data_IF_001417096803
#
_entry.id   IF_001417096803
#
_cell.length_a   1.000
_cell.length_b   1.000
_cell.length_c   1.000
_cell.angle_alpha   90.00
_cell.angle_beta   90.00
_cell.angle_gamma   90.00
#
_symmetry.space_group_name_H-M   'P 1'
#
loop_
_entity.id
_entity.type
_entity.pdbx_description
1 polymer ?
#
# COMPACT_ATOMS: atom_id res chain seq x y z
N UNK A 1 -26.99 -29.40 42.86
CA UNK A 1 -27.70 -28.12 42.54
C UNK A 1 -28.75 -28.52 41.73
N UNK A 2 -29.22 -29.28 40.74
CA UNK A 2 -30.28 -29.61 40.33
C UNK A 2 -30.89 -30.40 40.95
N UNK A 3 -30.22 -30.94 42.07
CA UNK A 3 -31.78 -32.42 42.65
C UNK A 3 -32.21 -31.14 43.97
N UNK A 4 -31.34 -30.16 44.36
CA UNK A 4 -31.55 -29.60 45.33
C UNK A 4 -32.89 -28.43 44.88
N UNK A 5 -32.32 -27.85 43.72
CA UNK A 5 -33.37 -27.00 43.26
C UNK A 5 -34.79 -27.61 42.79
N UNK A 6 -34.91 -29.35 42.46
CA UNK A 6 -35.64 -29.64 41.95
C UNK A 6 -36.83 -30.19 43.56
N UNK A 7 -36.15 -29.88 44.65
CA UNK A 7 -36.66 -30.95 45.68
C UNK A 7 -36.67 -29.50 46.79
N UNK A 8 -36.92 -28.56 46.71
CA UNK A 8 -36.72 -27.36 48.05
C UNK A 8 -35.60 -27.31 48.70
N UNK A 9 -34.82 -28.32 48.38
CA UNK A 9 -34.02 -28.24 49.47
C UNK A 9 -33.95 -29.57 50.73
N UNK A 10 -35.08 -30.03 50.18
CA UNK A 10 -35.75 -31.64 50.83
C UNK A 10 -35.75 -33.04 49.77
N UNK A 11 -34.57 -33.23 50.09
CA UNK A 11 -33.98 -34.31 48.56
C UNK A 11 -34.32 -35.31 49.53
N UNK A 12 -35.66 -36.41 49.05
CA UNK A 12 -35.76 -37.26 49.12
C UNK A 12 -34.38 -38.68 49.50
N UNK A 13 -34.12 -39.52 50.26
CA UNK A 13 -33.03 -39.96 50.83
C UNK A 13 -32.90 -41.02 49.55
N UNK A 14 -34.06 -41.54 48.85
CA UNK A 14 -34.39 -42.98 47.55
C UNK A 14 -32.94 -42.02 46.36
N UNK A 15 -33.11 -40.83 46.34
CA UNK A 15 -32.29 -39.87 45.20
C UNK A 15 -31.32 -39.40 45.58
N UNK A 16 -30.91 -39.30 46.74
CA UNK A 16 -29.97 -38.66 47.31
C UNK A 16 -28.59 -40.21 47.40
N UNK A 17 -29.22 -41.18 47.71
CA UNK A 17 -28.44 -42.59 47.50
C UNK A 17 -27.65 -42.92 46.23
N UNK A 18 -29.19 -42.22 44.88
CA UNK A 18 -28.62 -42.63 43.85
C UNK A 18 -27.67 -42.54 43.22
N UNK A 19 -27.67 -40.61 43.48
CA UNK A 19 -27.04 -39.47 43.20
C UNK A 19 -25.31 -40.13 43.85
N UNK A 20 -25.42 -40.44 44.98
CA UNK A 20 -23.94 -40.10 45.52
C UNK A 20 -23.15 -41.65 44.84
N UNK A 21 -24.17 -42.54 44.44
CA UNK A 21 -23.57 -44.17 44.08
C UNK A 21 -23.38 -43.80 42.72
N UNK A 22 -23.99 -42.68 41.78
CA UNK A 22 -23.81 -42.86 40.51
C UNK A 22 -23.04 -41.30 40.07
N UNK A 23 -22.41 -40.55 41.20
CA UNK A 23 -21.67 -39.10 40.63
C UNK A 23 -20.49 -39.94 40.13
N UNK A 24 -19.38 -40.72 40.42
CA UNK A 24 -18.11 -40.46 40.05
C UNK A 24 -18.11 -40.74 38.78
N UNK A 25 -19.10 -41.79 38.09
CA UNK A 25 -19.79 -42.32 36.63
C UNK A 25 -20.19 -41.34 35.93
N UNK A 26 -21.20 -40.52 36.46
CA UNK A 26 -21.74 -39.02 35.68
C UNK A 26 -20.65 -38.26 35.58
N UNK A 27 -19.92 -37.72 36.80
CA UNK A 27 -19.26 -37.12 36.31
C UNK A 27 -17.46 -37.23 35.30
N UNK A 28 -17.08 -38.56 35.31
CA UNK A 28 -16.02 -39.18 34.48
C UNK A 28 -16.70 -39.03 32.57
N UNK A 29 -17.66 -39.21 32.88
CA UNK A 29 -18.44 -39.31 31.07
C UNK A 29 -18.79 -37.84 31.03
N UNK A 30 -19.41 -36.56 31.66
CA UNK A 30 -19.24 -35.41 31.50
C UNK A 30 -17.47 -34.73 31.01
N UNK A 31 -16.64 -35.53 32.05
CA UNK A 31 -15.31 -34.70 31.52
C UNK A 31 -14.70 -35.62 30.52
N UNK A 32 -15.13 -36.56 29.85
CA UNK A 32 -14.86 -37.42 28.58
C UNK A 32 -15.31 -36.60 27.57
N UNK A 33 -17.04 -36.29 27.53
CA UNK A 33 -17.58 -35.75 26.37
C UNK A 33 -17.20 -33.91 26.02
N UNK A 34 -16.89 -33.44 27.44
CA UNK A 34 -15.89 -32.14 27.52
C UNK A 34 -14.65 -31.76 26.59
N UNK A 35 -14.11 -33.42 27.05
CA UNK A 35 -12.49 -33.47 26.28
C UNK A 35 -12.70 -33.53 25.14
N UNK A 36 -13.65 -34.94 24.36
CA UNK A 36 -14.03 -35.10 23.20
C UNK A 36 -14.14 -33.63 22.39
N UNK A 37 -15.30 -32.83 22.85
CA UNK A 37 -15.55 -31.38 22.03
C UNK A 37 -14.40 -30.47 22.03
N UNK A 38 -13.87 -31.01 22.68
CA UNK A 38 -11.78 -30.02 22.38
C UNK A 38 -12.24 -28.55 23.64
N UNK A 39 -13.24 -28.73 24.40
CA UNK A 39 -13.25 -27.74 25.50
C UNK A 39 -12.24 -27.07 26.22
N UNK A 40 -11.64 -28.08 26.29
CA UNK A 40 -10.31 -28.33 27.23
C UNK A 40 -9.35 -27.05 26.50
N UNK A 41 -9.14 -27.49 25.23
CA UNK A 41 -8.08 -27.15 24.52
C UNK A 41 -8.50 -25.97 23.79
N UNK A 42 -9.74 -25.28 24.19
CA UNK A 42 -9.79 -23.56 23.72
C UNK A 42 -9.05 -22.47 24.67
N UNK A 43 -8.50 -21.62 23.85
CA UNK A 43 -7.63 -20.28 24.76
C UNK A 43 -8.85 -19.17 25.27
N UNK A 44 -9.67 -19.44 26.45
CA UNK A 44 -10.19 -18.45 26.99
C UNK A 44 -9.99 -17.17 26.60
N UNK A 45 -9.35 -16.82 26.10
CA UNK A 45 -9.08 -15.23 25.66
C UNK A 45 -9.38 -14.82 24.21
N UNK A 46 -9.99 -16.12 23.66
CA UNK A 46 -10.17 -15.78 21.90
C UNK A 46 -11.89 -16.75 21.70
N UNK A 47 -13.24 -16.74 23.29
CA UNK A 47 -13.98 -17.52 22.99
C UNK A 47 -14.42 -16.28 21.80
N UNK A 48 -15.23 -17.60 20.89
CA UNK A 48 -16.32 -17.25 19.41
C UNK A 48 -17.68 -17.08 19.87
N UNK A 49 -18.31 -16.95 19.05
CA UNK A 49 -19.82 -17.22 18.68
C UNK A 49 -19.66 -18.99 18.40
N UNK A 50 -18.58 -19.91 17.64
CA UNK A 50 -18.34 -20.92 17.73
C UNK A 50 -18.37 -21.71 18.74
N UNK A 51 -17.15 -21.50 19.87
CA UNK A 51 -17.05 -22.11 21.18
C UNK A 51 -18.35 -21.97 21.67
N UNK A 52 -19.09 -21.32 21.76
CA UNK A 52 -20.83 -20.93 22.93
C UNK A 52 -21.43 -22.00 22.08
N UNK A 53 -21.50 -22.19 20.86
CA UNK A 53 -22.29 -23.36 20.02
C UNK A 53 -21.53 -25.23 20.46
N UNK A 54 -20.42 -25.06 20.38
CA UNK A 54 -19.36 -26.29 20.64
C UNK A 54 -19.45 -26.21 22.27
N UNK A 55 -19.75 -25.59 23.06
CA UNK A 55 -20.43 -25.73 24.72
C UNK A 55 -21.54 -26.03 24.47
N UNK A 56 -22.64 -25.63 23.65
CA UNK A 56 -24.10 -25.94 23.89
C UNK A 56 -24.09 -27.41 23.28
N UNK A 57 -23.76 -27.76 22.03
CA UNK A 57 -23.45 -29.10 22.06
C UNK A 57 -23.19 -30.44 22.73
N UNK A 58 -22.12 -29.75 23.25
CA UNK A 58 -20.81 -30.73 24.29
C UNK A 58 -21.86 -30.68 25.77
N UNK A 59 -22.57 -29.87 25.90
CA UNK A 59 -23.47 -29.79 27.22
C UNK A 59 -25.13 -30.72 27.46
N UNK A 60 -25.47 -30.47 26.04
CA UNK A 60 -26.73 -31.52 25.55
C UNK A 60 -26.67 -32.89 25.42
N UNK A 61 -25.64 -33.25 25.12
CA UNK A 61 -24.58 -34.44 24.12
C UNK A 61 -24.49 -35.54 25.68
N UNK A 62 -23.65 -34.54 26.38
CA UNK A 62 -23.52 -35.24 27.69
C UNK A 62 -25.28 -35.40 28.94
N UNK A 63 -26.24 -34.25 28.62
CA UNK A 63 -26.94 -34.68 29.43
C UNK A 63 -27.95 -35.84 28.86
N UNK A 64 -27.81 -36.07 27.63
CA UNK A 64 -28.57 -36.86 27.03
C UNK A 64 -28.13 -38.63 27.64
N UNK A 65 -26.34 -38.38 27.57
CA UNK A 65 -25.59 -39.78 28.03
C UNK A 65 -26.57 -39.81 29.30
N UNK A 66 -26.13 -39.26 29.92
CA UNK A 66 -26.28 -39.26 31.56
C UNK A 66 -27.40 -39.59 31.67
N UNK A 67 -28.58 -39.18 30.70
CA UNK A 67 -30.18 -40.02 30.66
C UNK A 67 -29.75 -41.33 30.59
N UNK A 68 -29.28 -41.89 29.73
CA UNK A 68 -29.18 -42.94 29.09
C UNK A 68 -28.66 -43.51 29.96
N UNK A 69 -27.43 -43.73 30.68
CA UNK A 69 -27.13 -44.06 31.56
C UNK A 69 -28.04 -44.35 32.75
N UNK A 70 -28.62 -43.47 33.01
CA UNK A 70 -29.74 -43.41 34.57
C UNK A 70 -30.82 -44.62 34.01
N UNK A 71 -31.24 -44.80 32.75
CA UNK A 71 -32.05 -45.91 32.42
C UNK A 71 -31.43 -46.95 32.10
N UNK A 72 -30.23 -47.13 32.07
CA UNK A 72 -29.45 -48.64 32.14
C UNK A 72 -28.80 -48.98 32.70
N UNK A 73 -28.71 -48.29 33.89
CA UNK A 73 -27.95 -48.88 35.25
C UNK A 73 -29.16 -48.60 36.37
N UNK A 74 -30.45 -48.41 36.26
CA UNK A 74 -31.74 -48.32 36.98
C UNK A 74 -30.81 -47.26 37.94
N UNK A 75 -30.63 -46.18 37.76
CA UNK A 75 -30.23 -45.05 38.67
C UNK A 75 -30.87 -43.71 38.24
N UNK A 76 -32.49 -44.24 38.19
CA UNK A 76 -33.16 -43.32 37.74
C UNK A 76 -33.44 -42.05 38.58
N UNK A 77 -32.84 -40.70 38.13
CA UNK A 77 -33.26 -39.30 38.48
C UNK A 77 -34.69 -39.05 38.18
N UNK A 78 -35.14 -37.92 38.54
CA UNK A 78 -36.36 -37.24 37.82
C UNK A 78 -35.79 -36.72 36.60
N UNK A 79 -36.51 -37.09 35.28
CA UNK A 79 -36.33 -36.31 34.16
C UNK A 79 -35.89 -34.48 34.34
N UNK A 80 -36.67 -34.28 35.28
CA UNK A 80 -36.10 -32.36 35.28
C UNK A 80 -34.60 -31.95 35.78
N UNK A 81 -34.78 -33.35 36.86
CA UNK A 81 -32.37 -32.54 37.27
C UNK A 81 -31.81 -32.89 36.32
N UNK A 82 -31.68 -33.40 35.08
CA UNK A 82 -31.23 -33.84 34.26
C UNK A 82 -31.04 -32.13 32.75
N UNK A 83 -32.10 -31.37 32.88
CA UNK A 83 -32.65 -30.42 32.38
C UNK A 83 -32.00 -29.57 32.89
N UNK A 84 -32.70 -29.46 34.71
CA UNK A 84 -31.70 -28.26 35.58
C UNK A 84 -30.46 -28.56 35.32
N UNK A 85 -29.74 -29.60 35.21
CA UNK A 85 -28.44 -29.71 35.43
C UNK A 85 -27.60 -29.24 34.22
N UNK A 86 -28.69 -29.41 32.97
CA UNK A 86 -27.60 -28.77 31.48
C UNK A 86 -27.92 -26.88 32.03
N UNK A 87 -29.24 -27.23 31.70
CA UNK A 87 -29.57 -24.98 31.77
C UNK A 87 -28.36 -24.69 32.98
N UNK A 88 -28.04 -24.98 33.95
CA UNK A 88 -27.22 -24.61 34.95
C UNK A 88 -25.50 -24.79 34.57
N UNK A 89 -24.82 -25.95 33.79
CA UNK A 89 -24.22 -26.05 33.52
C UNK A 89 -23.60 -25.28 32.28
N UNK A 90 -24.66 -24.80 31.36
CA UNK A 90 -24.73 -23.88 30.03
C UNK A 90 -24.65 -22.27 30.64
N UNK A 91 -24.89 -21.89 31.92
CA UNK A 91 -24.99 -20.58 32.40
C UNK A 91 -23.79 -20.46 33.25
N UNK A 92 -23.10 -22.03 34.30
CA UNK A 92 -22.21 -21.57 35.00
C UNK A 92 -20.83 -21.61 34.29
N UNK A 93 -20.83 -22.73 33.70
CA UNK A 93 -19.58 -22.49 32.14
C UNK A 93 -19.48 -21.36 30.82
N UNK A 94 -20.43 -21.41 30.40
CA UNK A 94 -20.42 -20.36 29.74
C UNK A 94 -20.53 -18.84 29.92
N UNK A 95 -21.22 -18.75 31.40
CA UNK A 95 -21.11 -17.17 32.12
C UNK A 95 -19.49 -16.94 32.57
N UNK A 96 -18.96 -18.10 32.83
CA UNK A 96 -17.54 -17.98 33.83
C UNK A 96 -16.84 -17.87 32.34
N UNK A 97 -16.60 -18.19 31.16
CA UNK A 97 -16.07 -17.75 30.23
C UNK A 97 -16.32 -16.80 29.85
N UNK A 98 -17.60 -15.93 29.65
CA UNK A 98 -17.80 -14.77 29.01
C UNK A 98 -17.51 -13.44 30.08
N UNK A 99 -17.44 -13.84 31.51
CA UNK A 99 -17.46 -12.88 32.21
C UNK A 99 -15.93 -12.49 32.70
N UNK A 100 -15.21 -13.67 32.36
CA UNK A 100 -13.59 -13.42 32.42
C UNK A 100 -13.05 -12.30 30.99
N UNK A 101 -13.99 -12.36 29.98
CA UNK A 101 -14.20 -12.13 28.90
C UNK A 101 -14.29 -10.42 28.94
N UNK A 102 -15.36 -10.50 29.75
CA UNK A 102 -16.01 -8.80 29.91
C UNK A 102 -15.52 -8.06 31.22
N UNK A 103 -14.60 -8.91 32.03
CA UNK A 103 -13.75 -8.45 32.73
C UNK A 103 -12.59 -7.71 32.58
N UNK A 104 -12.09 -8.56 31.84
CA UNK A 104 -10.31 -8.06 30.61
C UNK A 104 -11.25 -7.15 30.01
N UNK A 105 -12.10 -6.76 29.13
CA UNK A 105 -12.49 -5.53 28.34
C UNK A 105 -12.48 -4.21 28.97
N UNK A 106 -13.34 -4.19 30.16
CA UNK A 106 -13.47 -3.63 31.56
C UNK A 106 -11.85 -3.09 32.14
N UNK A 107 -11.24 -3.99 32.34
CA UNK A 107 -10.06 -3.68 33.13
C UNK A 107 -8.77 -2.49 31.83
N UNK A 108 -9.13 -3.67 30.36
CA UNK A 108 -8.64 -1.96 29.50
C UNK A 108 -9.04 -1.10 28.96
N UNK A 109 -10.47 -0.93 29.42
CA UNK A 109 -10.95 0.76 29.12
C UNK A 109 -10.45 1.67 30.10
N UNK A 110 -10.24 0.75 31.94
CA UNK A 110 -10.17 1.41 33.03
C UNK A 110 -8.44 2.42 33.32
N UNK A 111 -7.98 2.30 31.74
CA UNK A 111 -6.22 2.87 32.17
C UNK A 111 -6.18 4.01 31.20
N UNK A 112 -7.64 4.77 31.05
CA UNK A 112 -7.10 6.05 29.66
C UNK A 112 -6.89 7.24 30.78
N UNK A 113 -6.22 7.55 31.63
CA UNK A 113 -5.87 8.72 32.10
C UNK A 113 -4.53 9.27 31.39
N UNK A 114 -4.56 10.24 30.54
CA UNK A 114 -3.32 10.17 29.74
C UNK A 114 -2.59 9.62 28.83
N UNK A 115 -3.85 9.73 27.88
CA UNK A 115 -3.35 8.86 26.52
C UNK A 115 -2.52 9.33 25.45
N UNK A 116 -1.54 9.54 25.78
CA UNK A 116 -0.70 10.07 24.66
C UNK A 116 -1.05 9.25 23.28
N UNK A 117 -1.30 8.86 22.96
CA UNK A 117 -1.84 8.18 21.33
C UNK A 117 -2.45 9.09 21.06
N UNK A 118 -1.97 9.11 19.73
CA UNK A 118 -2.42 10.44 18.03
C UNK A 118 -3.87 9.98 18.22
N UNK A 119 -4.68 10.94 17.95
CA UNK A 119 -6.29 10.94 17.74
C UNK A 119 -6.29 10.67 16.06
N UNK A 120 -6.93 9.67 15.54
CA UNK A 120 -7.28 9.35 14.13
C UNK A 120 -8.61 9.55 13.54
N UNK A 121 -8.57 10.29 12.49
CA UNK A 121 -10.06 10.31 11.88
C UNK A 121 -9.67 9.23 10.15
N UNK A 122 -10.80 8.52 10.37
CA UNK A 122 -10.58 7.78 9.51
C UNK A 122 -12.12 8.18 8.12
N UNK A 123 -11.45 8.29 6.92
CA UNK A 123 -12.02 8.46 5.83
C UNK A 123 -12.41 7.51 4.68
N UNK A 124 -13.67 7.04 4.86
CA UNK A 124 -14.41 5.68 3.91
C UNK A 124 -14.74 5.08 5.17
N UNK A 125 -16.01 4.91 5.31
CA UNK A 125 -16.49 3.62 6.09
C UNK A 125 -16.61 2.30 5.13
N UNK A 126 -16.39 1.67 4.22
CA UNK A 126 -16.10 0.95 3.62
C UNK A 126 -15.15 0.04 4.04
N UNK A 127 -15.30 -1.55 3.70
CA UNK A 127 -14.00 -2.97 3.70
C UNK A 127 -12.86 -2.28 4.38
N UNK A 128 -12.38 -1.34 3.72
CA UNK A 128 -10.57 -0.84 3.98
C UNK A 128 -10.69 0.34 4.76
N UNK A 129 -11.85 0.72 5.45
CA UNK A 129 -11.46 1.88 6.30
C UNK A 129 -12.20 0.91 7.57
N UNK A 130 -13.16 -0.39 7.54
CA UNK A 130 -13.38 -1.54 8.43
C UNK A 130 -12.20 -2.18 8.94
N UNK A 131 -11.39 -2.59 7.97
CA UNK A 131 -10.24 -2.79 8.35
C UNK A 131 -9.14 -1.84 8.85
N UNK A 132 -9.09 -1.01 8.33
CA UNK A 132 -8.03 0.08 9.09
C UNK A 132 -8.26 0.40 10.40
N UNK A 133 -9.32 0.72 10.91
CA UNK A 133 -9.76 0.46 12.31
C UNK A 133 -9.98 -0.45 13.31
N UNK A 134 -9.68 -1.83 12.27
CA UNK A 134 -9.53 -3.17 13.15
C UNK A 134 -8.29 -3.17 13.38
N UNK A 135 -7.34 -2.97 12.36
CA UNK A 135 -6.15 -3.32 12.79
C UNK A 135 -5.47 -1.60 13.92
N UNK A 136 -6.08 -1.17 14.05
CA UNK A 136 -5.92 -0.09 15.21
C UNK A 136 -5.91 -0.37 16.13
N UNK A 137 -7.25 -1.26 16.48
CA UNK A 137 -7.44 -1.44 17.71
C UNK A 137 -6.74 -3.11 18.22
N UNK A 138 -6.45 -3.52 17.27
CA UNK A 138 -6.16 -5.32 17.57
C UNK A 138 -4.29 -5.31 17.67
N UNK A 139 -3.93 -4.41 16.94
CA UNK A 139 -2.62 -4.64 16.70
C UNK A 139 -1.79 -4.23 17.91
N UNK A 140 -2.43 -4.05 19.13
CA UNK A 140 -1.67 -3.59 19.95
C UNK A 140 -0.76 -2.25 19.67
N UNK A 141 -1.29 -1.44 18.94
CA UNK A 141 -0.96 -0.08 19.13
C UNK A 141 -1.13 0.81 20.07
N UNK A 142 -0.03 0.83 20.39
CA UNK A 142 -0.06 2.04 21.50
C UNK A 142 -0.11 3.46 21.41
N UNK A 143 0.45 3.50 20.06
CA UNK A 143 0.37 4.69 19.46
C UNK A 143 -0.87 5.67 18.45
N UNK A 144 -1.68 5.15 18.45
CA UNK A 144 -2.65 5.42 17.76
C UNK A 144 -3.93 4.99 18.36
N UNK A 145 -4.84 6.33 18.16
CA UNK A 145 -6.83 6.06 18.50
C UNK A 145 -7.89 6.47 17.64
N UNK A 146 -8.34 5.49 16.96
CA UNK A 146 -9.53 5.91 16.16
C UNK A 146 -10.90 6.12 16.87
N UNK A 147 -10.96 7.64 16.60
CA UNK A 147 -11.62 8.19 17.07
C UNK A 147 -12.88 8.74 15.97
N UNK A 148 -12.99 9.16 14.93
CA UNK A 148 -14.03 9.17 14.37
C UNK A 148 -14.65 8.84 12.88
N UNK A 149 -15.26 8.43 11.87
CA UNK A 149 -15.33 8.14 10.62
C UNK A 149 -16.03 9.14 10.42
N UNK A 150 -15.48 9.42 8.76
CA UNK A 150 -16.36 10.26 7.69
C UNK A 150 -16.44 9.51 6.73
N UNK A 151 -18.18 8.93 6.05
CA UNK A 151 -18.14 9.18 5.33
C UNK A 151 -20.09 9.44 4.70
N UNK A 152 -19.79 9.76 3.33
CA UNK A 152 -20.54 10.36 2.38
C UNK A 152 -21.53 9.65 2.18
N UNK A 153 -21.62 8.56 2.59
CA UNK A 153 -23.17 7.38 2.82
C UNK A 153 -23.70 7.74 3.44
N UNK A 154 -25.15 8.39 3.80
CA UNK A 154 -26.11 8.87 4.66
C UNK A 154 -26.58 7.91 5.61
N UNK A 155 -27.04 6.63 5.40
CA UNK A 155 -27.39 5.58 5.70
C UNK A 155 -26.25 5.11 6.67
N UNK A 156 -25.06 5.51 6.40
CA UNK A 156 -23.73 4.55 7.38
C UNK A 156 -23.79 6.16 8.49
N UNK A 157 -24.08 6.60 8.15
CA UNK A 157 -24.23 8.24 8.99
C UNK A 157 -24.99 7.97 10.61
N UNK A 158 -24.26 8.25 11.85
CA UNK A 158 -25.55 7.89 12.85
C UNK A 158 -24.59 6.30 13.36
N UNK A 159 -24.42 5.62 12.55
CA UNK A 159 -23.65 4.04 12.80
C UNK A 159 -22.47 4.06 13.36
N UNK A 160 -22.05 2.89 13.88
CA UNK A 160 -19.98 2.87 14.39
C UNK A 160 -20.08 1.56 13.99
N UNK A 161 -18.25 1.77 13.64
CA UNK A 161 -17.51 0.75 13.24
C UNK A 161 -16.60 0.49 14.08
N UNK A 162 -16.75 -1.26 14.59
CA UNK A 162 -16.28 -1.44 15.58
C UNK A 162 -15.74 -0.32 16.86
N UNK A 163 -17.20 -0.04 17.07
CA UNK A 163 -17.30 1.13 17.57
C UNK A 163 -16.80 2.35 17.74
N UNK A 164 -16.28 2.70 16.48
CA UNK A 164 -15.55 4.37 16.56
C UNK A 164 -16.88 4.77 15.47
N UNK A 165 -17.61 6.16 16.18
CA UNK A 165 -18.32 6.55 15.23
C UNK A 165 -18.63 7.54 13.77
N UNK A 166 -19.32 6.80 13.43
CA UNK A 166 -19.71 7.81 11.91
C UNK A 166 -20.48 9.00 12.12
N UNK A 167 -19.64 10.22 12.22
CA UNK A 167 -19.40 11.48 12.29
C UNK A 167 -20.54 13.01 11.02
N UNK A 168 -20.39 12.17 10.17
CA UNK A 168 -21.12 13.02 9.16
C UNK A 168 -19.85 12.11 7.52
N UNK A 169 -20.33 13.42 6.81
CA UNK A 169 -20.20 13.31 5.16
C UNK A 169 -18.75 14.31 5.29
N UNK A 170 -18.15 14.16 3.96
CA UNK A 170 -17.27 15.30 3.61
C UNK A 170 -16.85 16.62 4.16
N UNK A 171 -18.26 17.13 4.03
CA UNK A 171 -18.54 18.88 4.69
C UNK A 171 -18.29 18.98 6.41
N UNK A 172 -17.99 17.86 6.95
CA UNK A 172 -17.76 17.95 8.49
C UNK A 172 -16.50 17.27 8.71
N UNK A 173 -15.26 17.45 7.56
CA UNK A 173 -14.30 16.84 8.15
C UNK A 173 -13.27 17.96 9.10
N UNK A 174 -13.89 19.29 8.56
CA UNK A 174 -12.70 20.27 9.68
C UNK A 174 -13.55 20.55 10.63
N UNK A 175 -14.89 20.18 11.07
CA UNK A 175 -15.74 20.88 12.39
C UNK A 175 -15.00 19.38 13.15
N UNK A 176 -14.80 18.06 12.75
CA UNK A 176 -14.77 16.66 13.24
C UNK A 176 -13.57 16.91 13.86
N UNK A 177 -12.41 17.30 12.78
CA UNK A 177 -11.18 17.36 12.90
C UNK A 177 -10.59 18.59 14.66
N UNK A 178 -11.17 19.34 14.31
CA UNK A 178 -11.39 20.50 15.67
C UNK A 178 -11.82 20.41 16.91
N UNK A 179 -12.88 19.71 16.43
CA UNK A 179 -13.56 19.58 18.12
C UNK A 179 -13.35 18.23 18.42
N UNK A 180 -12.53 17.26 18.06
CA UNK A 180 -12.12 16.06 18.46
C UNK A 180 -10.55 16.40 18.51
N UNK A 181 -9.58 17.23 18.41
CA UNK A 181 -8.33 16.99 18.38
C UNK A 181 -7.94 15.97 17.53
N UNK A 182 -8.25 16.10 16.18
CA UNK A 182 -7.56 14.84 15.38
C UNK A 182 -6.14 15.39 15.12
N UNK A 183 -5.07 14.99 15.24
CA UNK A 183 -3.85 14.47 14.73
C UNK A 183 -3.22 14.09 13.08
N UNK A 184 -4.34 12.86 13.19
CA UNK A 184 -3.78 12.36 11.75
C UNK A 184 -4.81 11.56 10.98
N UNK A 185 -5.26 12.18 10.16
CA UNK A 185 -6.51 11.70 8.94
C UNK A 185 -5.83 10.61 7.63
N UNK A 186 -6.65 9.56 8.27
CA UNK A 186 -6.36 8.30 7.14
C UNK A 186 -7.41 8.12 6.45
N UNK A 187 -7.22 8.25 5.01
CA UNK A 187 -8.01 8.01 3.98
C UNK A 187 -7.89 6.76 3.11
N UNK A 188 -9.22 6.16 3.48
CA UNK A 188 -9.16 4.57 3.24
C UNK A 188 -10.39 4.12 2.04
N UNK A 189 -9.90 4.90 1.10
CA UNK A 189 -10.86 5.19 -0.28
C UNK A 189 -9.99 4.61 -1.14
N UNK A 190 -9.51 3.31 -1.66
CA UNK A 190 -8.76 2.84 -2.38
C UNK A 190 -9.59 2.27 -3.74
N UNK A 191 -10.72 2.25 -4.01
CA UNK A 191 -11.58 2.18 -4.77
C UNK A 191 -12.62 3.03 -5.56
N UNK A 192 -12.28 4.50 -4.88
CA UNK A 192 -12.96 5.52 -5.27
C UNK A 192 -11.82 6.49 -6.43
N UNK A 193 -12.65 7.00 -7.32
CA UNK A 193 -11.73 7.94 -8.16
C UNK A 193 -10.86 8.78 -8.19
N UNK A 194 -9.81 8.76 -8.41
CA UNK A 194 -8.82 10.11 -8.00
C UNK A 194 -8.78 11.32 -7.38
N UNK A 195 -9.97 11.41 -8.85
CA UNK A 195 -10.77 13.01 -8.69
C UNK A 195 -11.29 13.38 -7.50
N UNK A 196 -12.41 12.44 -6.92
CA UNK A 196 -12.89 12.64 -5.92
C UNK A 196 -11.76 12.76 -4.28
N UNK A 197 -11.27 11.30 -4.40
CA UNK A 197 -10.01 11.70 -3.44
C UNK A 197 -8.97 13.18 -3.57
N UNK A 198 -8.91 13.56 -4.35
CA UNK A 198 -8.27 14.86 -4.57
C UNK A 198 -8.97 16.06 -4.00
N UNK A 199 -10.59 15.93 -4.12
CA UNK A 199 -11.36 17.14 -3.65
C UNK A 199 -11.32 16.49 -2.02
N UNK A 200 -11.40 15.67 -1.31
CA UNK A 200 -11.55 15.31 -0.43
C UNK A 200 -10.04 15.42 0.58
N UNK A 201 -9.11 15.82 -0.77
CA UNK A 201 -7.55 16.03 0.22
C UNK A 201 -7.76 17.55 0.06
N UNK A 202 -7.72 17.57 -0.48
CA UNK A 202 -8.62 19.83 -0.79
C UNK A 202 -9.33 20.13 0.55
N UNK A 203 -10.15 19.13 1.05
CA UNK A 203 -10.59 19.54 2.34
C UNK A 203 -9.84 19.44 3.68
N UNK A 204 -9.27 18.50 3.33
CA UNK A 204 -8.22 17.82 4.27
C UNK A 204 -7.04 18.88 4.74
N UNK A 205 -6.56 19.03 3.40
CA UNK A 205 -5.68 20.44 3.47
C UNK A 205 -5.85 21.58 4.66
N UNK A 206 -7.03 22.46 4.65
CA UNK A 206 -7.73 23.25 5.45
C UNK A 206 -7.38 22.38 7.02
N UNK A 207 -7.32 21.34 7.24
CA UNK A 207 -7.10 20.97 8.76
C UNK A 207 -5.48 20.76 8.95
N UNK A 208 -4.65 20.87 10.44
CA UNK A 208 -3.58 20.79 10.63
C UNK A 208 -3.26 19.06 10.64
N UNK A 209 -3.64 18.52 10.51
CA UNK A 209 -4.00 17.18 10.52
C UNK A 209 -2.54 16.54 9.77
N UNK A 210 -1.78 15.54 10.33
CA UNK A 210 -1.02 14.97 9.34
C UNK A 210 -1.83 14.35 8.16
N UNK A 211 -1.89 14.18 7.17
CA UNK A 211 -2.44 13.44 6.09
C UNK A 211 -1.63 11.87 5.91
N UNK A 212 -2.29 10.70 5.81
CA UNK A 212 -1.92 9.80 5.17
C UNK A 212 -3.07 8.99 4.66
N UNK A 213 -2.55 7.86 3.39
CA UNK A 213 -3.59 7.18 2.70
C UNK A 213 -3.27 5.73 2.60
N UNK A 214 -3.83 5.02 2.23
CA UNK A 214 -3.58 3.86 1.45
C UNK A 214 -3.48 3.73 -0.16
N UNK A 215 -2.83 2.67 -0.15
CA UNK A 215 -2.60 2.03 -1.64
C UNK A 215 -3.76 1.51 -2.53
N UNK A 216 -4.04 2.05 -3.94
CA UNK A 216 -4.98 1.45 -4.58
C UNK A 216 -5.37 0.17 -4.48
N UNK A 217 -6.60 -0.39 -4.70
CA UNK A 217 -6.75 -1.77 -4.70
C UNK A 217 -5.62 -2.55 -5.64
N UNK A 218 -5.42 -2.31 -6.70
CA UNK A 218 -4.30 -3.26 -7.57
C UNK A 218 -2.75 -3.32 -7.00
N UNK A 219 -2.83 -2.30 -5.96
CA UNK A 219 -1.40 -2.35 -5.23
C UNK A 219 -1.21 -3.36 -3.97
N UNK A 220 -2.78 -3.75 -3.44
CA UNK A 220 -2.76 -4.60 -2.23
C UNK A 220 -2.98 -5.84 -2.69
N UNK A 221 -1.58 -6.50 -2.97
CA UNK A 221 -1.38 -7.54 -2.89
C UNK A 221 -1.74 -8.64 -2.03
N UNK A 222 -2.94 -9.71 -1.95
CA UNK A 222 -3.17 -10.43 -1.11
C UNK A 222 -5.13 -9.72 -0.39
N UNK A 223 -5.28 -8.70 -0.44
CA UNK A 223 -6.68 -8.91 -0.14
C UNK A 223 -6.59 -8.22 1.29
N UNK A 224 -5.40 -8.28 2.05
CA UNK A 224 -4.90 -7.67 3.34
C UNK A 224 -4.46 -6.65 3.66
N UNK A 225 -5.34 -5.21 4.22
CA UNK A 225 -4.57 -4.17 4.72
C UNK A 225 -4.05 -4.18 5.75
N UNK A 226 -2.94 -3.82 6.10
CA UNK A 226 -2.10 -3.78 6.97
C UNK A 226 -1.63 -2.19 7.06
N UNK A 227 -1.54 -2.05 8.82
CA UNK A 227 -1.07 -0.72 8.97
C UNK A 227 0.41 -0.40 7.84
N UNK A 228 1.28 -1.47 7.85
CA UNK A 228 2.75 -1.13 7.40
C UNK A 228 2.52 -0.65 5.49
N UNK A 229 0.94 -0.65 5.13
CA UNK A 229 0.54 -0.77 3.89
C UNK A 229 0.31 1.27 3.93
N UNK A 230 0.19 1.88 5.21
CA UNK A 230 -0.78 3.07 5.27
C UNK A 230 0.71 4.20 5.60
N UNK A 231 0.37 4.75 4.03
CA UNK A 231 1.78 5.58 3.67
C UNK A 231 0.87 7.31 3.74
N UNK A 232 2.20 8.35 4.15
CA UNK A 232 2.31 9.87 3.96
C UNK A 232 1.53 9.70 2.30
N UNK A 233 0.29 10.85 2.38
CA UNK A 233 0.02 11.34 0.76
C UNK A 233 1.03 11.83 0.21
N UNK A 234 1.70 11.14 -0.52
CA UNK A 234 2.33 11.55 -1.87
C UNK A 234 1.61 12.95 -3.00
N UNK A 235 2.78 13.40 -3.46
CA UNK A 235 2.33 14.71 -4.29
C UNK A 235 1.23 13.78 -5.83
N UNK A 236 1.70 12.41 -5.82
CA UNK A 236 1.34 11.68 -7.15
C UNK A 236 -0.28 11.65 -7.06
N UNK A 237 -0.43 11.83 -5.51
CA UNK A 237 -2.24 11.56 -5.25
C UNK A 237 -2.82 12.77 -5.13
N UNK A 238 -2.23 14.04 -5.73
CA UNK A 238 -2.68 14.98 -5.96
C UNK A 238 -3.02 15.49 -7.35
N UNK A 239 -2.36 14.63 -8.02
CA UNK A 239 -2.80 14.98 -9.27
C UNK A 239 -4.36 14.61 -10.34
N UNK A 240 -5.66 14.30 -9.40
CA UNK A 240 -6.42 14.08 -9.36
C UNK A 240 -7.02 13.14 -11.14
N UNK A 241 -6.41 12.71 -11.19
CA UNK A 241 -6.61 12.40 -12.56
C UNK A 241 -6.01 10.75 -12.98
N UNK A 242 -6.39 9.56 -13.31
CA UNK A 242 -5.97 8.39 -13.47
C UNK A 242 -5.01 8.04 -14.30
N UNK A 243 -3.97 7.58 -14.04
CA UNK A 243 -3.00 6.93 -15.24
C UNK A 243 -3.38 6.41 -16.24
N UNK A 244 -2.43 7.13 -17.39
CA UNK A 244 -3.34 6.22 -18.23
C UNK A 244 -2.15 4.84 -18.95
N UNK A 245 -3.55 3.77 -19.27
CA UNK A 245 -3.14 2.62 -18.82
C UNK A 245 -2.69 2.05 -20.61
N UNK A 246 -1.46 1.79 -21.13
CA UNK A 246 -0.54 1.13 -21.92
C UNK A 246 -1.29 -0.15 -21.83
N UNK A 247 -1.46 -0.49 -23.36
CA UNK A 247 -1.08 -1.76 -23.34
C UNK A 247 -0.03 -2.58 -24.19
N UNK A 248 0.58 -2.77 -22.72
CA UNK A 248 1.82 -3.57 -22.57
C UNK A 248 2.28 -4.33 -23.34
N UNK A 249 1.24 -5.37 -23.93
CA UNK A 249 1.28 -6.34 -25.30
C UNK A 249 2.24 -5.32 -26.24
N UNK A 250 1.83 -3.98 -26.64
CA UNK A 250 2.52 -3.84 -27.87
C UNK A 250 3.93 -3.40 -27.94
N UNK A 251 4.20 -2.73 -27.00
CA UNK A 251 5.57 -2.65 -26.49
C UNK A 251 6.72 -3.33 -26.08
N UNK A 252 5.90 -5.61 -25.20
CA UNK A 252 6.81 -6.31 -25.37
C UNK A 252 7.46 -6.77 -26.85
N UNK A 253 6.82 -6.65 -27.77
CA UNK A 253 7.32 -7.48 -29.10
C UNK A 253 8.46 -6.38 -29.55
N UNK A 254 9.02 -5.31 -28.78
CA UNK A 254 10.48 -4.73 -29.65
C UNK A 254 11.43 -4.28 -28.51
N UNK A 255 11.20 -5.10 -27.27
CA UNK A 255 12.01 -5.23 -26.25
C UNK A 255 12.78 -6.39 -26.24
N UNK A 256 11.54 -7.47 -25.91
CA UNK A 256 11.73 -8.94 -26.08
C UNK A 256 13.09 -9.19 -26.30
N UNK A 257 14.01 -10.06 -26.25
CA UNK A 257 15.23 -10.57 -26.66
C UNK A 257 16.31 -9.82 -27.48
N UNK A 258 15.90 -8.02 -27.41
CA UNK A 258 16.98 -7.27 -27.53
C UNK A 258 17.88 -6.58 -26.34
N UNK A 259 19.11 -6.57 -26.96
CA UNK A 259 20.00 -5.84 -26.44
C UNK A 259 19.21 -4.04 -26.32
N UNK A 260 19.32 -3.73 -25.43
CA UNK A 260 18.58 -2.18 -24.96
C UNK A 260 19.78 -1.47 -24.22
N UNK A 261 20.24 -0.20 -24.84
CA UNK A 261 21.35 0.80 -23.94
C UNK A 261 20.53 1.84 -23.75
N UNK A 262 20.49 2.28 -22.31
CA UNK A 262 20.00 3.71 -21.84
C UNK A 262 20.93 4.50 -21.55
N UNK A 263 20.67 5.68 -21.86
CA UNK A 263 21.88 6.59 -21.56
C UNK A 263 20.83 7.56 -20.86
N UNK A 264 21.99 8.29 -19.69
CA UNK A 264 21.58 8.77 -18.68
C UNK A 264 20.45 8.47 -17.79
N UNK A 265 20.61 6.26 -17.82
CA UNK A 265 20.44 5.68 -17.09
C UNK A 265 20.00 5.72 -15.26
N UNK A 266 20.99 6.40 -14.86
CA UNK A 266 20.98 7.25 -13.29
C UNK A 266 19.87 8.08 -12.94
N UNK A 267 19.58 9.09 -14.18
CA UNK A 267 18.63 10.07 -13.97
C UNK A 267 17.06 9.44 -13.64
N UNK A 268 16.69 10.57 -13.46
CA UNK A 268 14.82 10.04 -13.11
C UNK A 268 13.77 9.51 -14.03
N UNK A 269 14.48 9.81 -15.36
CA UNK A 269 13.61 9.46 -16.43
C UNK A 269 14.33 8.25 -16.70
N UNK A 270 15.61 8.35 -16.97
CA UNK A 270 16.60 6.76 -17.21
C UNK A 270 16.62 5.81 -16.15
N UNK A 271 16.43 5.85 -15.25
CA UNK A 271 16.12 4.90 -13.97
C UNK A 271 14.44 4.13 -14.26
N UNK A 272 13.60 4.89 -14.45
CA UNK A 272 12.38 4.55 -14.34
C UNK A 272 12.37 3.79 -15.86
N UNK A 273 12.68 3.83 -16.94
CA UNK A 273 12.91 3.56 -18.05
C UNK A 273 13.18 2.01 -18.14
N UNK A 274 14.88 2.09 -17.00
CA UNK A 274 15.55 0.95 -17.13
C UNK A 274 14.51 -0.12 -16.10
N UNK A 275 13.70 0.63 -15.18
CA UNK A 275 12.72 -0.38 -13.98
C UNK A 275 11.93 -0.94 -15.17
N UNK A 276 11.06 -0.09 -16.04
CA UNK A 276 10.20 -0.58 -17.18
C UNK A 276 10.91 -1.99 -18.05
N UNK A 277 11.74 -1.55 -18.67
CA UNK A 277 12.47 -2.29 -19.34
C UNK A 277 12.85 -3.83 -19.04
N UNK A 278 13.46 -3.72 -17.88
CA UNK A 278 13.84 -5.11 -16.86
C UNK A 278 12.37 -5.93 -17.00
N UNK A 279 11.25 -5.61 -16.89
CA UNK A 279 10.14 -6.04 -17.08
C UNK A 279 10.25 -7.14 -18.09
N UNK A 280 10.22 -6.60 -19.48
CA UNK A 280 9.95 -7.30 -20.65
C UNK A 280 11.59 -8.20 -20.66
N UNK A 281 11.81 -8.39 -20.06
CA UNK A 281 13.35 -9.58 -19.97
C UNK A 281 13.64 -9.09 -21.25
N UNK A 282 14.89 -8.12 -21.01
CA UNK A 282 15.54 -7.49 -22.90
C UNK A 282 16.33 -8.85 -22.59
N UNK A 283 17.16 -9.48 -23.86
CA UNK A 283 18.67 -10.15 -23.66
C UNK A 283 19.71 -9.63 -23.16
N UNK A 284 20.09 -8.21 -22.80
CA UNK A 284 20.65 -7.30 -21.92
C UNK A 284 20.45 -6.15 -22.10
N UNK A 285 19.92 -5.88 -20.44
CA UNK A 285 19.91 -4.15 -20.30
C UNK A 285 21.39 -2.96 -20.19
N UNK A 286 22.06 -2.18 -20.83
CA UNK A 286 22.67 -1.96 -20.44
C UNK A 286 22.28 0.04 -19.73
N UNK A 287 22.94 0.06 -19.14
CA UNK A 287 22.59 1.79 -17.98
C UNK A 287 23.79 1.98 -18.17
N UNK A 288 23.96 3.14 -19.14
CA UNK A 288 25.04 4.69 -19.45
C UNK A 288 24.71 5.30 -18.41
N UNK A 289 25.62 5.89 -17.87
CA UNK A 289 25.12 7.44 -16.75
C UNK A 289 27.26 8.08 -16.70
N UNK A 290 27.28 8.91 -16.56
CA UNK A 290 28.47 9.63 -16.18
C UNK A 290 28.39 9.69 -14.79
N UNK A 291 27.30 9.38 -14.03
CA UNK A 291 27.15 9.41 -12.33
C UNK A 291 27.30 8.34 -12.24
N UNK A 292 28.57 8.01 -11.35
CA UNK A 292 27.97 6.41 -10.74
C UNK A 292 27.19 6.23 -9.82
N UNK A 293 27.34 6.95 -8.54
CA UNK A 293 26.62 6.76 -7.58
C UNK A 293 25.02 6.19 -7.90
N UNK A 294 24.01 6.97 -8.80
CA UNK A 294 22.97 6.57 -8.94
C UNK A 294 22.88 5.63 -9.95
N UNK A 295 23.94 5.19 -10.63
CA UNK A 295 24.25 3.71 -11.91
C UNK A 295 24.30 2.66 -10.60
N UNK A 296 24.85 2.98 -9.52
CA UNK A 296 25.12 1.43 -8.74
C UNK A 296 23.59 1.51 -7.78
N UNK A 297 23.43 2.70 -7.74
CA UNK A 297 21.94 2.17 -6.80
C UNK A 297 21.14 1.47 -7.52
N UNK A 298 20.90 1.99 -8.91
CA UNK A 298 20.08 1.21 -9.69
C UNK A 298 20.19 0.06 -9.59
N UNK A 299 21.53 -0.04 -10.15
CA UNK A 299 22.45 -1.61 -10.47
C UNK A 299 21.71 -2.27 -9.49
N UNK A 300 21.89 -2.38 -7.60
CA UNK A 300 21.74 -2.84 -6.62
C UNK A 300 20.27 -3.13 -6.96
N UNK A 301 19.30 -2.19 -7.12
CA UNK A 301 18.00 -2.25 -6.96
C UNK A 301 17.28 -2.90 -7.79
N UNK A 302 17.51 -3.12 -9.36
CA UNK A 302 17.08 -4.42 -10.34
C UNK A 302 17.52 -5.31 -9.61
N UNK A 303 18.95 -5.79 -9.45
CA UNK A 303 19.88 -7.50 -8.89
C UNK A 303 19.04 -7.54 -7.66
N UNK A 304 18.15 -7.14 -6.71
CA UNK A 304 17.59 -7.43 -5.70
C UNK A 304 16.33 -7.75 -6.31
N UNK A 305 16.11 -7.11 -7.17
CA UNK A 305 14.64 -7.25 -7.69
C UNK A 305 14.61 -8.75 -8.82
N UNK A 306 15.21 -8.42 -9.31
CA UNK A 306 15.32 -9.93 -10.55
C UNK A 306 15.99 -11.25 -10.54
N UNK A 307 17.42 -11.20 -9.24
CA UNK A 307 18.55 -11.68 -9.25
C UNK A 307 19.14 -12.22 -10.66
N UNK A 308 19.50 -13.27 -11.04
CA UNK A 308 19.53 -13.94 -11.97
C UNK A 308 18.88 -13.93 -13.27
N UNK A 309 17.77 -13.60 -12.57
CA UNK A 309 16.77 -13.32 -14.30
C UNK A 309 16.55 -12.11 -15.28
N UNK A 310 18.17 -11.50 -14.73
CA UNK A 310 18.19 -9.98 -15.67
C UNK A 310 19.88 -10.36 -15.87
N UNK A 311 20.23 -9.91 -17.50
CA UNK A 311 21.32 -9.73 -17.61
C UNK A 311 21.52 -8.15 -17.77
N UNK A 312 22.44 -7.75 -16.78
CA UNK A 312 22.54 -5.53 -16.13
C UNK A 312 23.82 -5.99 -16.90
N UNK A 313 24.19 -4.44 -17.56
CA UNK A 313 25.71 -4.03 -17.34
C UNK A 313 25.62 -2.47 -16.94
N UNK A 314 26.48 -2.10 -16.43
CA UNK A 314 26.61 -0.56 -15.97
C UNK A 314 27.69 -0.16 -16.69
N UNK A 315 27.62 0.86 -17.71
CA UNK A 315 28.59 1.61 -18.12
C UNK A 315 29.11 2.96 -17.87
N UNK A 316 30.00 3.28 -17.20
CA UNK A 316 30.63 4.68 -17.04
C UNK A 316 31.03 5.38 -17.81
N UNK A 317 30.14 6.40 -18.70
CA UNK A 317 30.60 6.99 -19.79
C UNK A 317 29.79 8.37 -19.98
N UNK A 318 30.68 9.17 -20.81
CA UNK A 318 29.75 10.47 -21.21
C UNK A 318 29.26 10.11 -22.25
N UNK A 319 28.05 10.76 -22.69
CA UNK A 319 27.70 11.22 -24.26
C UNK A 319 28.55 11.81 -25.20
N UNK A 320 29.51 12.80 -24.40
CA UNK A 320 30.16 13.75 -25.35
C UNK A 320 31.06 13.18 -25.46
N UNK A 321 31.47 12.05 -24.65
CA UNK A 321 33.48 11.10 -25.49
C UNK A 321 32.63 10.13 -26.67
N UNK A 322 32.88 10.84 -27.69
CA UNK A 322 32.33 9.68 -29.33
C UNK A 322 32.99 8.54 -29.02
N UNK A 323 34.48 8.69 -29.08
CA UNK A 323 35.14 7.71 -29.08
C UNK A 323 35.19 6.26 -27.84
N UNK A 324 34.79 6.82 -26.74
CA UNK A 324 34.12 5.71 -25.73
C UNK A 324 33.01 5.32 -25.92
N UNK A 325 31.99 6.16 -26.61
CA UNK A 325 30.29 5.54 -27.02
C UNK A 325 30.42 4.94 -28.38
N UNK A 326 31.83 4.96 -29.49
CA UNK A 326 31.59 4.09 -30.26
C UNK A 326 32.00 2.32 -29.87
N UNK A 327 32.86 2.80 -28.71
CA UNK A 327 33.55 1.66 -27.92
C UNK A 327 32.18 0.80 -27.47
N UNK A 328 31.39 1.13 -26.78
CA UNK A 328 30.38 0.83 -26.44
C UNK A 328 29.41 0.13 -26.98
N UNK A 329 28.87 0.78 -28.69
CA UNK A 329 27.77 0.36 -29.48
C UNK A 329 28.83 -0.85 -29.77
N UNK A 330 29.96 -0.92 -30.19
CA UNK A 330 30.68 -2.21 -30.55
C UNK A 330 30.29 -2.93 -29.87
N UNK A 331 30.88 -3.13 -28.65
CA UNK A 331 31.24 -4.41 -27.67
C UNK A 331 29.69 -4.56 -27.83
N UNK A 332 28.83 -3.99 -27.26
CA UNK A 332 27.29 -4.44 -26.93
C UNK A 332 26.17 -4.81 -28.05
N UNK A 333 26.40 -4.40 -29.30
CA UNK A 333 25.73 -3.55 -30.33
C UNK A 333 24.38 -3.60 -30.12
N UNK A 334 23.73 -3.26 -29.37
CA UNK A 334 22.30 -2.68 -29.04
C UNK A 334 21.35 -2.28 -30.15
N UNK A 335 20.14 -2.77 -30.07
CA UNK A 335 19.16 -3.34 -30.90
C UNK A 335 18.22 -1.89 -30.93
N UNK A 336 18.39 -1.50 -29.75
CA UNK A 336 17.33 -0.59 -29.27
C UNK A 336 17.75 0.67 -28.27
N UNK A 337 17.96 1.79 -28.04
CA UNK A 337 18.34 2.73 -27.36
C UNK A 337 17.40 4.14 -27.14
N UNK A 338 17.60 3.92 -25.44
CA UNK A 338 16.68 5.55 -25.17
C UNK A 338 17.86 6.13 -25.22
N UNK A 339 17.65 7.35 -25.54
CA UNK A 339 18.24 8.52 -24.63
C UNK A 339 17.60 9.74 -23.82
N UNK A 340 18.30 9.74 -22.82
CA UNK A 340 18.08 10.66 -21.65
C UNK A 340 18.84 11.48 -21.12
N UNK A 341 20.25 10.89 -21.40
CA UNK A 341 20.87 11.22 -21.12
C UNK A 341 21.25 13.45 -21.26
N UNK A 342 20.58 14.43 -20.70
CA UNK A 342 20.82 15.67 -21.13
C UNK A 342 20.86 16.33 -19.69
N UNK A 343 21.18 17.58 -20.46
CA UNK A 343 21.60 19.20 -18.85
C UNK A 343 19.77 19.46 -18.85
N UNK A 344 18.99 19.65 -17.80
CA UNK A 344 17.50 20.11 -17.66
C UNK A 344 17.21 21.13 -16.80
N UNK A 345 18.22 21.39 -15.92
CA UNK A 345 18.25 23.23 -15.09
C UNK A 345 18.30 24.49 -16.43
N UNK A 346 17.05 24.74 -15.98
CA UNK A 346 17.10 26.04 -17.30
C UNK A 346 18.05 27.27 -16.78
N UNK A 347 18.03 27.39 -15.03
CA UNK A 347 18.93 28.75 -14.56
C UNK A 347 20.24 28.15 -15.29
N UNK A 348 21.01 27.01 -14.95
CA UNK A 348 22.25 26.92 -14.78
C UNK A 348 22.34 26.81 -16.62
N UNK A 349 21.46 25.96 -17.35
CA UNK A 349 21.97 26.19 -18.39
C UNK A 349 22.07 27.59 -19.16
N UNK A 350 20.99 28.65 -19.10
CA UNK A 350 21.23 29.93 -19.31
C UNK A 350 23.06 30.70 -18.73
N UNK A 351 23.19 30.10 -17.04
CA UNK A 351 24.27 30.49 -16.88
C UNK A 351 25.76 29.22 -17.69
N UNK A 352 25.62 29.00 -18.42
CA UNK A 352 26.63 28.10 -18.77
C UNK A 352 26.08 27.17 -20.09
N UNK A 353 25.53 27.90 -21.47
CA UNK A 353 25.24 27.76 -22.49
C UNK A 353 26.34 26.61 -23.76
N UNK A 354 27.59 26.83 -23.20
CA UNK A 354 28.46 25.77 -23.84
C UNK A 354 28.28 24.49 -23.57
N UNK A 355 28.27 24.35 -22.01
CA UNK A 355 27.54 23.25 -21.59
C UNK A 355 26.63 22.32 -21.71
N UNK A 356 25.49 23.14 -22.02
CA UNK A 356 23.89 22.97 -22.82
C UNK A 356 24.46 22.05 -24.14
N UNK A 357 25.47 22.84 -25.14
CA UNK A 357 25.45 22.59 -26.50
C UNK A 357 26.20 21.02 -26.96
N UNK A 358 27.05 20.98 -25.77
CA UNK A 358 28.08 20.13 -25.37
C UNK A 358 27.39 19.10 -25.25
N UNK A 359 26.94 19.25 -24.37
CA UNK A 359 26.37 17.70 -23.51
C UNK A 359 24.65 17.33 -24.46
N UNK A 360 23.90 18.62 -24.51
CA UNK A 360 22.65 17.95 -25.15
C UNK A 360 22.64 18.26 -26.52
N UNK A 361 23.44 18.98 -27.70
CA UNK A 361 23.32 18.65 -29.35
C UNK A 361 24.49 17.91 -29.65
N UNK A 362 25.68 17.99 -29.25
CA UNK A 362 26.91 16.85 -29.16
C UNK A 362 26.62 15.61 -28.78
N UNK A 363 26.37 16.01 -27.66
CA UNK A 363 26.07 14.70 -27.27
C UNK A 363 25.31 13.50 -27.47
N UNK A 364 23.84 14.21 -28.12
CA UNK A 364 22.56 13.78 -28.93
C UNK A 364 23.34 13.46 -30.08
N UNK A 365 23.89 13.87 -31.12
CA UNK A 365 24.92 13.79 -32.40
C UNK A 365 25.60 12.52 -32.24
N UNK A 366 26.53 12.43 -31.46
CA UNK A 366 27.63 11.23 -31.34
C UNK A 366 26.41 10.26 -30.62
N UNK A 367 25.38 10.28 -29.86
CA UNK A 367 24.76 8.83 -29.87
C UNK A 367 23.77 8.80 -30.67
N UNK A 368 23.52 9.40 -31.62
CA UNK A 368 22.87 8.94 -32.57
C UNK A 368 23.71 8.55 -33.84
N UNK A 369 24.67 9.13 -34.27
CA UNK A 369 25.72 9.00 -35.32
C UNK A 369 25.89 7.29 -34.64
N UNK A 370 26.73 6.84 -33.24
CA UNK A 370 26.96 5.40 -33.19
C UNK A 370 25.90 4.63 -33.48
N UNK A 371 24.41 4.90 -33.03
CA UNK A 371 23.30 3.92 -33.44
C UNK A 371 23.09 3.85 -34.97
N UNK A 372 23.15 4.97 -35.65
CA UNK A 372 23.22 4.59 -36.96
C UNK A 372 23.90 3.83 -38.25
N UNK A 373 25.80 4.02 -37.25
CA UNK A 373 27.12 3.18 -38.11
C UNK A 373 26.96 1.57 -37.17
N UNK A 374 26.40 1.71 -36.24
CA UNK A 374 26.04 0.26 -35.55
C UNK A 374 25.05 -0.44 -35.78
N UNK A 375 23.76 0.37 -36.65
CA UNK A 375 22.61 -0.22 -37.24
C UNK A 375 21.82 -0.75 -35.86
N UNK A 376 21.65 0.25 -35.21
CA UNK A 376 20.68 0.34 -34.24
C UNK A 376 18.91 0.56 -35.00
N UNK A 377 17.88 -0.71 -34.27
CA UNK A 377 17.05 -0.35 -34.75
C UNK A 377 16.31 0.18 -34.86
N UNK A 378 16.34 0.99 -33.58
CA UNK A 378 15.14 2.34 -33.26
C UNK A 378 16.29 3.04 -31.85
N UNK A 379 16.31 3.91 -32.10
CA UNK A 379 16.39 5.34 -31.28
C UNK A 379 15.16 6.46 -30.58
N UNK A 380 15.05 6.17 -29.61
CA UNK A 380 14.17 7.15 -28.95
C UNK A 380 14.75 8.04 -27.64
N UNK A 381 14.74 9.49 -28.58
CA UNK A 381 15.12 10.85 -27.72
C UNK A 381 14.52 11.23 -26.96
N UNK A 382 14.78 10.94 -25.81
CA UNK A 382 14.10 11.54 -24.45
C UNK A 382 13.56 12.95 -25.01
N UNK A 383 12.55 14.11 -25.02
CA UNK A 383 12.84 15.59 -25.42
C UNK A 383 11.41 16.16 -24.09
N UNK A 384 11.68 17.66 -24.19
CA UNK A 384 10.54 18.13 -23.07
C UNK A 384 9.46 19.37 -24.22
N UNK A 385 8.88 19.37 -23.39
CA UNK A 385 7.64 20.65 -23.65
C UNK A 385 8.54 21.98 -24.32
N UNK A 386 9.46 22.00 -23.42
CA UNK A 386 10.44 23.53 -23.83
C UNK A 386 10.74 23.30 -25.03
N UNK A 387 10.99 22.68 -25.96
CA UNK A 387 11.64 22.41 -27.21
C UNK A 387 10.47 22.86 -28.32
N UNK A 388 9.04 23.08 -27.86
CA UNK A 388 8.54 23.12 -28.78
C UNK A 388 8.74 24.85 -29.72
N UNK A 389 8.60 25.78 -28.43
CA UNK A 389 8.78 27.61 -29.10
C UNK A 389 9.91 27.62 -27.72
N UNK A 390 10.98 27.63 -27.95
CA UNK A 390 12.41 27.47 -26.89
C UNK A 390 12.35 28.86 -26.51
N UNK A 391 12.08 29.16 -25.39
CA UNK A 391 12.39 30.86 -24.64
C UNK A 391 13.51 30.81 -24.04
N UNK A 392 14.29 29.90 -23.84
CA UNK A 392 15.49 29.35 -23.08
C UNK A 392 16.67 28.26 -23.47
N UNK A 393 17.89 28.93 -23.54
CA UNK A 393 18.97 27.67 -23.87
C UNK A 393 18.54 26.32 -23.90
N UNK A 394 18.28 25.60 -22.43
CA UNK A 394 17.90 25.03 -22.61
C UNK A 394 16.90 24.16 -23.92
N UNK A 395 15.83 24.51 -23.59
CA UNK A 395 14.85 24.16 -24.59
C UNK A 395 15.20 24.54 -25.96
N UNK A 396 16.16 25.17 -26.65
CA UNK A 396 16.66 25.27 -27.66
C UNK A 396 17.58 24.17 -27.96
N UNK A 397 18.56 23.61 -26.97
CA UNK A 397 19.36 22.85 -27.21
C UNK A 397 18.93 21.42 -27.39
N UNK A 398 17.44 21.25 -26.72
CA UNK A 398 16.58 20.07 -27.25
C UNK A 398 15.81 20.01 -28.54
N UNK A 399 15.01 21.66 -28.77
CA UNK A 399 14.77 21.55 -30.06
C UNK A 399 15.68 21.24 -31.39
N UNK A 400 17.17 21.51 -31.43
CA UNK A 400 18.18 21.31 -32.07
C UNK A 400 18.41 19.60 -32.06
N UNK A 401 18.78 19.14 -30.99
CA UNK A 401 18.40 17.29 -30.48
C UNK A 401 17.72 16.83 -31.39
N UNK A 402 16.05 17.35 -31.55
CA UNK A 402 15.15 16.98 -32.15
C UNK A 402 15.39 17.14 -33.91
N UNK A 403 15.73 18.24 -34.01
CA UNK A 403 16.16 18.27 -35.21
C UNK A 403 17.16 17.45 -36.44
N UNK A 404 18.11 17.13 -35.15
CA UNK A 404 19.55 15.84 -35.48
C UNK A 404 18.99 14.96 -36.36
N UNK A 405 17.73 14.10 -34.76
CA UNK A 405 17.33 12.76 -35.37
C UNK A 405 16.38 12.90 -36.64
N UNK A 406 15.44 13.71 -36.52
CA UNK A 406 14.63 14.11 -37.46
C UNK A 406 15.54 14.07 -39.45
N UNK A 407 16.45 14.43 -38.77
CA UNK A 407 17.58 14.73 -40.13
C UNK A 407 18.12 13.51 -40.33
N UNK A 408 18.58 12.85 -39.57
CA UNK A 408 18.92 11.42 -39.66
C UNK A 408 17.83 10.20 -39.77
N UNK A 409 16.68 10.38 -39.20
CA UNK A 409 15.51 9.36 -39.60
C UNK A 409 15.38 9.00 -41.28
N UNK A 410 15.92 10.47 -42.32
CA UNK A 410 15.07 10.66 -43.36
C UNK A 410 16.59 9.69 -43.97
N UNK A 411 17.61 9.60 -43.82
CA UNK A 411 18.74 8.46 -44.69
C UNK A 411 19.26 7.74 -43.67
N UNK A 412 18.75 7.43 -42.55
CA UNK A 412 19.25 6.25 -41.94
C UNK A 412 18.46 4.89 -42.22
N UNK A 413 18.70 3.99 -41.62
CA UNK A 413 18.20 2.62 -41.77
C UNK A 413 17.46 2.55 -40.12
N UNK A 414 17.81 3.00 -39.57
CA UNK A 414 17.40 3.12 -37.81
C UNK A 414 16.48 4.16 -37.64
N UNK A 415 15.45 3.43 -37.16
CA UNK A 415 14.01 4.50 -36.93
C UNK A 415 14.35 5.19 -35.68
N UNK A 416 14.24 6.72 -35.66
CA UNK A 416 14.85 7.90 -34.74
C UNK A 416 13.50 8.37 -34.56
N UNK A 417 13.19 8.63 -33.16
CA UNK A 417 11.87 8.91 -32.57
C UNK A 417 12.53 9.98 -31.54
N UNK A 418 11.49 11.20 -31.12
CA UNK A 418 11.87 12.26 -30.80
C UNK A 418 10.33 12.22 -29.67
N UNK A 419 10.53 11.81 -27.98
CA UNK A 419 9.36 12.21 -27.15
C UNK A 419 9.02 13.32 -26.21
N UNK A 420 8.35 14.06 -26.28
CA UNK A 420 8.06 15.06 -25.95
C UNK A 420 7.05 14.92 -24.47
N UNK A 421 7.22 15.18 -22.80
CA UNK A 421 6.34 15.57 -21.83
C UNK A 421 6.52 16.52 -21.26
N UNK A 422 5.68 16.71 -20.64
CA UNK A 422 5.90 17.98 -19.89
C UNK A 422 6.77 17.66 -17.72
N UNK A 423 6.27 18.27 -17.09
CA UNK A 423 7.15 18.68 -16.38
C UNK A 423 6.53 16.92 -15.18
N UNK A 424 7.42 16.78 -14.87
CA UNK A 424 7.45 15.24 -13.44
C UNK A 424 7.68 15.31 -12.44
N UNK A 425 6.42 14.90 -11.63
CA UNK A 425 6.83 15.29 -10.09
C UNK A 425 7.51 14.34 -9.59
N UNK A 426 8.17 15.16 -8.60
CA UNK A 426 9.07 14.65 -7.77
C UNK A 426 10.49 14.12 -8.57
N UNK A 427 10.83 14.92 -9.32
CA UNK A 427 12.25 14.35 -10.61
C UNK A 427 13.12 14.97 -9.47
N UNK A 428 14.62 14.57 -9.62
CA UNK A 428 15.57 15.01 -9.07
C UNK A 428 16.03 16.83 -9.55
N UNK A 429 16.27 17.54 -8.62
CA UNK A 429 15.83 19.13 -8.87
C UNK A 429 15.19 19.49 -9.56
N UNK A 430 13.85 19.38 -8.99
CA UNK A 430 12.61 19.52 -9.51
C UNK A 430 11.89 21.00 -8.58
N UNK A 431 10.79 21.60 -8.75
CA UNK A 431 10.52 22.81 -7.66
C UNK A 431 10.01 21.52 -6.35
N UNK A 432 9.35 20.56 -6.54
CA UNK A 432 8.61 19.63 -5.58
C UNK A 432 9.57 19.36 -4.25
N UNK A 433 10.61 18.45 -4.64
CA UNK A 433 12.11 18.73 -3.94
C UNK A 433 12.50 19.97 -3.16
N UNK A 434 12.36 20.77 -4.12
CA UNK A 434 13.00 22.44 -3.13
C UNK A 434 11.67 22.50 -2.60
N UNK A 435 10.59 22.81 -2.51
CA UNK A 435 9.38 23.10 -1.79
C UNK A 435 9.38 22.30 -0.36
N UNK A 436 9.82 20.89 -0.47
CA UNK A 436 9.81 20.51 0.38
C UNK A 436 11.05 20.55 1.54
N UNK A 437 12.13 20.72 0.59
CA UNK A 437 13.42 21.38 1.35
C UNK A 437 12.93 22.73 2.07
N UNK A 438 12.57 23.59 1.22
CA UNK A 438 12.22 25.21 2.05
C UNK A 438 10.88 25.02 3.32
N UNK A 439 10.05 24.42 3.33
CA UNK A 439 9.08 23.85 4.50
C UNK A 439 9.31 23.33 5.02
N UNK A 440 10.20 22.51 5.62
CA UNK A 440 11.18 21.56 6.32
C UNK A 440 12.68 22.90 6.94
N UNK A 441 13.13 23.96 6.23
CA UNK A 441 13.37 24.82 6.73
C UNK A 441 12.79 25.95 7.46
N UNK A 442 11.29 25.73 7.36
CA UNK A 442 10.39 26.83 8.07
C UNK A 442 10.25 27.99 7.11
N UNK A 443 10.46 28.10 5.99
CA UNK A 443 9.57 28.55 4.59
C UNK A 443 10.64 29.88 4.41
N UNK A 444 10.44 30.86 3.58
CA UNK A 444 9.04 30.91 2.51
C UNK A 444 9.11 30.04 1.76
N UNK A 445 8.07 29.28 1.15
CA UNK A 445 7.98 28.77 -0.38
C UNK A 445 8.22 29.49 -1.80
N UNK A 446 9.54 29.37 -2.79
CA UNK A 446 9.48 30.35 -3.68
C UNK A 446 9.08 30.06 -4.69
N UNK A 447 8.08 30.91 -5.42
CA UNK A 447 7.30 30.66 -6.47
C UNK A 447 7.67 31.91 -7.76
N UNK A 448 7.74 31.14 -8.92
CA UNK A 448 8.54 31.98 -10.02
C UNK A 448 7.61 33.22 -10.18
N UNK A 449 6.08 32.82 -10.59
CA UNK A 449 4.91 33.59 -11.03
C UNK A 449 3.53 33.42 -10.13
N UNK A 450 2.65 34.25 -10.07
CA UNK A 450 1.47 33.71 -9.17
C UNK A 450 0.64 32.80 -9.97
N UNK A 451 0.52 32.90 -11.20
CA UNK A 451 -0.07 32.60 -11.92
C UNK A 451 0.03 31.94 -13.11
N UNK A 452 1.14 31.20 -12.54
CA UNK A 452 2.23 30.19 -13.60
C UNK A 452 1.98 28.67 -13.19
N UNK A 453 1.57 28.25 -14.34
CA UNK A 453 0.56 26.87 -14.79
C UNK A 453 1.77 25.94 -15.35
N UNK A 454 1.68 24.55 -15.35
CA UNK A 454 2.52 23.34 -15.69
C UNK A 454 1.80 22.48 -15.76
N UNK A 455 1.63 21.65 -16.93
CA UNK A 455 1.56 20.25 -17.08
C UNK A 455 2.71 19.35 -16.27
N UNK A 456 1.49 18.63 -15.19
CA UNK A 456 2.41 17.24 -14.24
C UNK A 456 2.17 15.68 -15.02
N UNK A 457 3.09 15.14 -14.84
CA UNK A 457 2.74 13.63 -14.88
C UNK A 457 3.60 13.02 -13.93
N UNK A 458 3.49 11.78 -13.57
CA UNK A 458 4.04 10.91 -12.67
C UNK A 458 5.23 10.38 -13.24
N UNK A 459 6.43 10.28 -12.63
CA UNK A 459 7.54 9.63 -13.44
C UNK A 459 6.79 8.29 -14.38
N UNK A 460 6.55 7.18 -13.53
CA UNK A 460 6.11 5.72 -13.82
C UNK A 460 5.08 6.18 -15.60
N UNK A 461 4.56 7.09 -16.05
CA UNK A 461 3.87 7.82 -17.25
C UNK A 461 4.96 8.03 -17.98
N UNK A 462 5.40 9.31 -17.74
CA UNK A 462 6.55 9.59 -18.75
C UNK A 462 7.37 8.61 -19.05
N UNK A 463 7.96 7.47 -18.26
CA UNK A 463 8.33 6.34 -19.29
C UNK A 463 7.88 5.27 -19.60
N UNK A 464 6.18 5.33 -19.51
CA UNK A 464 5.40 4.46 -20.58
C UNK A 464 5.51 4.76 -22.30
#
# INVERSE_FOLDING_TARGET
IGLVLRFDGEIPELYLSRFVNSFAILAAVNVLIYFIFGIYHSLWRNASVDELFMLFFATVSASIIDLLIGYGFDIRLPRSVYIISCLLALIFIGGFRMSYRVLRRLKNVGISMHDKRKRVMVIGGGDAGSMVIKELKTAGCTQYQAVAVIDDDRWKQKLKIHGVPIKGGREKICEVAEKDGIDEIIIALPSVDRKEVSEILDICKKTKCKLKTLPGVYEIINGKVGLSQIRDVSIDDLLGRDEVKLDMHEASGYLKGEVVLVTGGGGSIGSELCRQIARFKPKKLIILDIYENNAYDLQNELLQIYKNDINLEVVIASVRDRKRLRQVFETYRPGVVFHAAAHKHVPLMEANPAEAVKNNIFGTLNTAQCADEFGVKRFVLISTDKAVNPTNIMGATKRVAEMIIQSLDKISKTEFVAVRFGNVLGSNGSVIPLFKKQIANGGPVTVTHPEITRFFMTIPEAAR
#
